data_IF_889844260930
#
_entry.id   IF_889844260930
#
_cell.length_a   1.000
_cell.length_b   1.000
_cell.length_c   1.000
_cell.angle_alpha   90.00
_cell.angle_beta   90.00
_cell.angle_gamma   90.00
#
_symmetry.space_group_name_H-M   'P 1'
#
loop_
_entity.id
_entity.type
_entity.pdbx_description
1 polymer ?
#
# COMPACT_ATOMS: atom_id res chain seq x y z
N UNK A 1 15.64 -4.87 16.62
CA UNK A 1 15.37 -4.75 15.14
C UNK A 1 14.21 -3.56 14.89
N UNK A 2 14.55 -2.15 15.03
CA UNK A 2 13.81 -1.04 14.47
C UNK A 2 13.74 -0.67 13.30
N UNK A 3 11.69 -0.75 13.25
CA UNK A 3 11.08 -0.56 12.14
C UNK A 3 10.52 0.97 12.28
N UNK A 4 11.09 1.80 11.20
CA UNK A 4 10.53 3.10 11.14
C UNK A 4 9.67 3.27 9.67
N UNK A 5 8.55 3.53 10.08
CA UNK A 5 7.52 4.36 8.99
C UNK A 5 7.82 5.48 8.66
N UNK A 6 7.75 5.53 7.11
CA UNK A 6 7.62 7.22 6.88
C UNK A 6 7.08 7.34 5.61
N UNK A 7 6.77 8.31 5.70
CA UNK A 7 6.52 8.91 4.13
C UNK A 7 8.28 8.61 2.91
N UNK A 8 7.37 8.62 1.54
CA UNK A 8 8.29 8.03 0.75
C UNK A 8 9.39 9.19 0.36
N UNK A 9 10.02 8.99 0.07
CA UNK A 9 11.31 10.30 -0.31
C UNK A 9 12.07 9.77 -1.89
N UNK A 10 12.36 10.64 -2.52
CA UNK A 10 13.16 10.58 -4.10
C UNK A 10 14.25 9.75 -3.58
N UNK A 11 14.88 9.50 -2.90
CA UNK A 11 15.92 8.69 -2.51
C UNK A 11 15.93 7.30 -2.32
N UNK A 12 14.46 7.00 -2.17
CA UNK A 12 13.78 5.77 -2.00
C UNK A 12 13.79 4.62 -3.22
N UNK A 13 13.80 5.89 -4.42
CA UNK A 13 13.33 5.22 -5.76
C UNK A 13 13.77 4.34 -6.20
N UNK A 14 15.49 3.68 -6.28
CA UNK A 14 15.67 2.53 -6.44
C UNK A 14 15.48 1.62 -5.88
N UNK A 15 15.69 1.20 -4.36
CA UNK A 15 15.44 0.66 -3.68
C UNK A 15 13.60 0.33 -3.71
N UNK A 16 12.81 0.57 -3.24
CA UNK A 16 11.17 0.61 -4.02
C UNK A 16 11.73 -0.21 -5.11
N UNK A 17 12.31 0.46 -6.09
CA UNK A 17 11.87 -0.72 -7.52
C UNK A 17 12.32 -1.58 -7.76
N UNK A 18 13.86 -2.13 -6.55
CA UNK A 18 14.14 -3.56 -6.45
C UNK A 18 13.15 -4.10 -5.83
N UNK A 19 12.49 -3.95 -4.94
CA UNK A 19 11.18 -4.71 -4.04
C UNK A 19 9.85 -5.00 -4.79
N UNK A 20 9.67 -3.73 -5.75
CA UNK A 20 8.21 -4.03 -6.28
C UNK A 20 8.76 -5.40 -7.50
N UNK A 21 10.07 -5.10 -8.30
CA UNK A 21 10.52 -6.29 -8.91
C UNK A 21 10.36 -7.57 -8.43
N UNK A 22 10.78 -7.98 -7.34
CA UNK A 22 10.98 -9.16 -6.94
C UNK A 22 9.54 -9.87 -6.14
N UNK A 23 8.94 -8.66 -5.76
CA UNK A 23 7.28 -9.15 -4.89
C UNK A 23 6.55 -9.40 -6.74
N UNK A 24 6.32 -8.41 -7.07
CA UNK A 24 4.93 -8.51 -8.44
C UNK A 24 5.77 -8.82 -9.86
N UNK A 25 6.89 -8.54 -10.13
CA UNK A 25 7.69 -9.30 -11.46
C UNK A 25 7.16 -8.14 -12.15
N UNK A 26 8.08 -8.09 -13.49
CA UNK A 26 7.52 -7.45 -14.29
C UNK A 26 7.44 -5.73 -14.02
N UNK A 27 7.21 -5.10 -12.52
CA UNK A 27 6.82 -3.54 -12.20
C UNK A 27 8.01 -3.13 -12.14
N UNK A 28 8.17 -1.91 -12.85
CA UNK A 28 8.98 -0.37 -12.35
C UNK A 28 7.73 0.89 -12.76
N UNK A 29 7.84 1.36 -10.96
CA UNK A 29 7.44 2.37 -10.89
C UNK A 29 8.02 3.61 -11.29
N UNK A 30 7.11 4.87 -11.68
CA UNK A 30 7.36 5.66 -12.13
C UNK A 30 7.31 6.77 -10.74
N UNK A 31 8.35 7.88 -11.44
CA UNK A 31 8.45 8.99 -10.34
C UNK A 31 6.44 9.85 -10.14
N UNK A 32 5.97 9.30 -8.94
CA UNK A 32 4.99 9.93 -8.89
C UNK A 32 4.75 11.05 -7.52
N UNK A 33 5.88 11.12 -7.18
CA UNK A 33 5.79 12.25 -5.78
C UNK A 33 5.35 13.54 -5.82
N UNK A 34 4.92 14.55 -7.40
CA UNK A 34 4.47 15.30 -7.58
C UNK A 34 2.87 15.50 -7.51
N UNK A 35 2.53 14.12 -7.73
CA UNK A 35 0.89 14.02 -7.98
C UNK A 35 0.82 13.92 -6.84
N UNK A 36 -0.49 14.67 -6.05
CA UNK A 36 -1.29 15.08 -5.01
C UNK A 36 -2.50 13.65 -4.29
N UNK A 37 -2.78 13.22 -6.10
CA UNK A 37 -3.47 11.87 -5.26
C UNK A 37 -2.75 10.59 -5.16
N UNK A 38 -1.22 10.63 -4.94
CA UNK A 38 -0.88 9.40 -4.88
C UNK A 38 0.00 10.34 -3.36
N UNK A 39 0.40 9.11 -2.64
CA UNK A 39 1.22 8.65 -1.44
C UNK A 39 1.45 7.64 -1.12
N UNK A 40 3.04 7.75 -0.91
CA UNK A 40 3.50 6.43 -0.61
C UNK A 40 4.59 6.34 0.54
N UNK A 41 4.37 5.33 1.36
CA UNK A 41 4.25 4.97 2.42
C UNK A 41 5.64 4.07 2.16
N UNK A 42 6.86 4.15 2.88
CA UNK A 42 7.84 2.57 3.13
C UNK A 42 8.40 2.61 5.36
N UNK A 43 8.88 1.41 4.96
CA UNK A 43 9.75 1.07 5.75
C UNK A 43 10.60 0.76 5.76
N UNK A 44 11.53 1.62 6.72
CA UNK A 44 12.60 1.01 6.44
C UNK A 44 13.39 0.88 7.79
N UNK A 45 14.40 0.06 8.00
CA UNK A 45 15.44 -0.49 8.94
C UNK A 45 16.52 -0.68 8.83
N UNK A 46 17.54 0.62 9.73
CA UNK A 46 19.04 0.70 9.18
C UNK A 46 19.54 1.55 7.99
N UNK A 47 18.44 2.27 7.17
CA UNK A 47 18.49 3.00 6.83
C UNK A 47 18.34 2.33 5.03
N UNK A 48 17.63 0.74 5.18
CA UNK A 48 17.18 -0.15 4.27
C UNK A 48 15.51 -0.01 4.08
N UNK A 49 14.87 0.38 3.07
CA UNK A 49 13.77 0.20 2.69
C UNK A 49 13.45 -1.18 2.71
N UNK A 50 12.75 -1.82 3.46
CA UNK A 50 12.12 -2.94 3.67
C UNK A 50 10.75 -3.05 3.36
N UNK A 51 9.94 -1.86 3.01
CA UNK A 51 8.62 -2.58 2.88
C UNK A 51 8.43 -1.15 2.44
N UNK A 52 6.92 -1.24 1.54
CA UNK A 52 6.13 0.11 0.70
C UNK A 52 4.59 -0.58 0.45
N UNK A 53 4.00 0.46 0.58
CA UNK A 53 2.59 0.42 -0.22
C UNK A 53 2.51 1.98 -0.44
N UNK A 54 1.62 1.89 -1.64
CA UNK A 54 0.51 2.94 -2.04
C UNK A 54 -0.59 3.55 -1.70
N UNK A 55 -0.57 4.71 -1.34
CA UNK A 55 -2.24 5.25 -1.53
C UNK A 55 -2.63 5.95 -2.91
N UNK A 56 -3.91 5.52 -2.75
CA UNK A 56 -4.09 6.63 -3.93
C UNK A 56 -5.67 7.40 -3.44
N UNK A 57 -5.67 8.40 -3.75
CA UNK A 57 -6.61 9.42 -3.08
C UNK A 57 -7.88 8.88 -4.28
N UNK A 58 -9.17 8.89 -3.49
CA UNK A 58 -9.96 8.52 -4.52
C UNK A 58 -11.19 9.68 -4.66
N UNK A 59 -11.54 10.85 -5.12
CA UNK A 59 -12.35 11.95 -4.97
C UNK A 59 -13.92 10.90 -5.37
N UNK A 60 -15.10 11.23 -4.39
CA UNK A 60 -16.03 10.99 -4.88
C UNK A 60 -17.10 12.23 -5.37
N UNK A 61 -17.30 12.60 -5.85
CA UNK A 61 -17.91 14.02 -6.28
C UNK A 61 -19.09 14.25 -6.40
N UNK A 62 -19.96 13.18 -6.26
CA UNK A 62 -21.52 13.01 -5.16
C UNK A 62 -21.42 13.40 -4.14
N UNK A 63 -20.58 12.48 -3.07
CA UNK A 63 -20.67 12.99 -1.87
C UNK A 63 -19.91 14.26 -1.53
N UNK A 64 -18.81 14.65 -2.28
CA UNK A 64 -17.69 16.05 -2.33
C UNK A 64 -17.10 15.09 -0.93
N UNK A 65 -16.42 14.10 -1.31
CA UNK A 65 -15.60 13.21 -0.08
C UNK A 65 -14.81 12.51 -0.82
N UNK A 66 -13.80 12.03 -0.10
CA UNK A 66 -12.68 11.33 -0.77
C UNK A 66 -12.38 9.91 0.36
N UNK A 67 -11.47 8.94 -0.31
CA UNK A 67 -11.04 7.32 0.22
C UNK A 67 -10.12 7.28 -0.32
N UNK A 68 -9.52 6.14 -0.06
CA UNK A 68 -7.75 5.98 -0.62
C UNK A 68 -8.17 4.40 -0.75
N UNK A 69 -7.29 3.62 -1.61
CA UNK A 69 -6.95 2.42 -1.97
C UNK A 69 -5.63 2.36 -1.66
N UNK A 70 -5.04 1.63 -1.06
CA UNK A 70 -4.37 0.46 -0.94
C UNK A 70 -3.54 -0.27 -1.34
N UNK A 71 -2.34 -0.23 -2.24
CA UNK A 71 -1.83 -0.91 -3.46
C UNK A 71 -0.35 -1.28 -3.17
N UNK A 72 -0.20 -2.21 -3.60
CA UNK A 72 1.29 -2.67 -3.66
C UNK A 72 2.33 -2.79 -2.10
N UNK A 73 1.44 -3.39 -1.64
CA UNK A 73 2.02 -3.91 -0.03
C UNK A 73 3.00 -4.78 -0.16
N UNK A 74 4.26 -4.57 0.23
CA UNK A 74 4.63 -5.89 -0.16
C UNK A 74 5.78 -5.39 0.94
N UNK A 75 6.55 -6.32 1.76
CA UNK A 75 7.58 -6.23 2.44
C UNK A 75 8.90 -7.19 2.45
N UNK A 76 9.81 -6.49 2.74
CA UNK A 76 11.38 -7.76 1.97
C UNK A 76 10.96 -9.15 2.50
N UNK A 77 11.18 -10.42 1.77
CA UNK A 77 11.26 -11.50 2.49
C UNK A 77 12.39 -11.87 4.09
N UNK A 78 13.15 -11.21 4.20
CA UNK A 78 14.13 -11.62 4.99
C UNK A 78 13.50 -10.07 6.21
N UNK A 79 12.32 -9.54 6.22
CA UNK A 79 12.03 -8.86 7.39
C UNK A 79 10.47 -9.28 7.40
N UNK A 80 9.88 -10.41 7.02
CA UNK A 80 8.53 -10.84 7.15
C UNK A 80 8.42 -11.39 8.50
N UNK A 81 7.32 -11.57 8.94
CA UNK A 81 7.36 -11.85 10.43
C UNK A 81 7.08 -11.08 11.46
N UNK A 82 8.06 -9.97 11.43
CA UNK A 82 8.61 -8.74 12.25
C UNK A 82 7.31 -7.77 12.65
N UNK A 83 6.11 -7.54 12.03
CA UNK A 83 5.13 -6.49 12.02
C UNK A 83 5.23 -5.93 10.88
N UNK A 84 6.16 -5.44 10.20
CA UNK A 84 6.31 -4.63 9.17
C UNK A 84 5.26 -4.12 8.94
N UNK A 85 4.55 -4.97 7.87
CA UNK A 85 3.31 -5.00 7.42
C UNK A 85 2.31 -4.28 8.11
N UNK A 86 1.86 -4.59 10.02
CA UNK A 86 0.82 -3.78 10.40
C UNK A 86 1.38 -2.66 10.55
N UNK A 87 2.51 -2.54 10.69
CA UNK A 87 3.32 -1.04 11.00
C UNK A 87 2.11 0.07 9.81
N UNK A 88 2.78 -0.42 8.36
CA UNK A 88 2.58 0.31 7.51
C UNK A 88 1.25 0.55 7.52
N UNK A 89 0.14 -0.72 7.34
CA UNK A 89 -1.25 -0.19 6.81
C UNK A 89 -1.70 0.22 9.12
N UNK A 90 -0.76 0.58 9.51
CA UNK A 90 -1.21 1.37 10.79
C UNK A 90 -0.93 3.24 10.53
N UNK A 91 0.48 3.33 9.62
CA UNK A 91 0.79 4.31 9.53
C UNK A 91 -0.64 5.10 8.33
N UNK A 92 -0.70 4.11 7.52
CA UNK A 92 -1.73 4.43 6.03
C UNK A 92 -3.15 4.71 6.98
N UNK A 93 -3.69 4.30 7.96
CA UNK A 93 -4.73 4.63 8.49
C UNK A 93 -4.98 5.73 9.11
N UNK A 94 -4.20 6.53 9.78
CA UNK A 94 -3.75 7.73 10.87
C UNK A 94 -4.05 8.79 9.51
N UNK A 95 -2.79 8.01 8.49
CA UNK A 95 -2.70 9.30 7.34
C UNK A 95 -3.68 9.67 6.74
N UNK A 96 -4.92 8.60 6.38
CA UNK A 96 -5.96 9.19 6.16
C UNK A 96 -7.38 9.29 6.25
N UNK A 97 -6.92 9.46 8.28
CA UNK A 97 -8.14 10.01 8.59
C UNK A 97 -7.29 11.46 8.95
N UNK A 98 -6.30 11.64 9.52
CA UNK A 98 -5.85 13.12 9.52
C UNK A 98 -6.31 13.75 7.89
N UNK A 99 -6.05 13.16 6.63
CA UNK A 99 -6.51 13.39 5.49
C UNK A 99 -7.87 13.84 5.41
N UNK A 100 -8.79 13.79 6.50
CA UNK A 100 -10.30 13.47 5.84
C UNK A 100 -10.81 12.00 5.18
N UNK A 101 -10.42 11.38 4.98
CA UNK A 101 -10.58 10.26 4.20
C UNK A 101 -11.88 9.82 4.75
N UNK A 102 -13.01 9.08 3.88
CA UNK A 102 -13.80 8.11 4.55
C UNK A 102 -13.81 6.89 4.70
N UNK A 103 -12.82 6.36 4.02
CA UNK A 103 -12.05 4.58 4.42
C UNK A 103 -11.57 4.33 3.77
N UNK A 104 -10.21 3.35 3.87
CA UNK A 104 -9.80 2.75 3.55
C UNK A 104 -9.88 1.39 3.16
N UNK A 105 -9.68 0.91 1.20
CA UNK A 105 -10.13 0.04 0.26
C UNK A 105 -9.09 -0.63 -0.26
N UNK A 106 -9.04 -1.73 -0.15
CA UNK A 106 -8.01 -2.78 -0.47
C UNK A 106 -8.26 -4.11 -1.55
N UNK A 107 -8.21 -5.06 -2.03
CA UNK A 107 -8.64 -5.75 -2.96
C UNK A 107 -7.11 -6.85 -2.47
N UNK A 108 -7.43 -8.00 -2.71
CA UNK A 108 -6.74 -9.38 -2.18
C UNK A 108 -6.94 -10.74 -3.22
N UNK A 109 -6.29 -11.41 -3.30
CA UNK A 109 -6.48 -12.86 -3.93
C UNK A 109 -6.80 -13.54 -2.55
N UNK A 110 -7.73 -14.20 -3.22
CA UNK A 110 -8.51 -15.03 -1.93
C UNK A 110 -7.38 -16.53 -1.82
N UNK A 111 -6.37 -16.19 -2.35
CA UNK A 111 -5.35 -17.90 -2.17
C UNK A 111 -4.47 -17.22 -1.08
N UNK A 112 -4.05 -15.06 -1.30
CA UNK A 112 -2.99 -14.89 0.03
C UNK A 112 -3.54 -14.84 1.35
N UNK A 113 -3.84 -16.14 1.89
CA UNK A 113 -4.13 -16.09 3.66
C UNK A 113 -3.17 -15.29 4.56
N UNK A 114 -2.18 -15.80 4.45
CA UNK A 114 -1.42 -14.53 5.30
C UNK A 114 -2.07 -13.04 5.52
N UNK A 115 -1.67 -12.59 4.00
CA UNK A 115 -2.27 -11.60 3.80
C UNK A 115 -3.68 -10.73 4.46
N UNK A 116 -4.64 -12.09 3.97
CA UNK A 116 -6.05 -11.77 4.94
C UNK A 116 -6.19 -11.26 6.50
N UNK A 117 -5.21 -11.93 7.25
CA UNK A 117 -5.05 -12.66 8.47
C UNK A 117 -4.50 -11.10 8.89
N UNK A 118 -3.36 -10.71 7.68
CA UNK A 118 -2.90 -8.94 7.89
C UNK A 118 -3.89 -8.20 8.27
N UNK A 119 -4.75 -8.39 7.28
CA UNK A 119 -6.07 -7.30 7.09
C UNK A 119 -6.91 -7.27 7.79
N UNK A 120 -7.52 -8.31 8.20
CA UNK A 120 -8.34 -8.75 9.06
C UNK A 120 -7.88 -8.08 10.74
N UNK A 121 -6.83 -8.62 11.02
CA UNK A 121 -5.96 -8.24 12.25
C UNK A 121 -5.61 -6.37 12.24
N UNK A 122 -5.79 -6.07 11.18
CA UNK A 122 -5.83 -4.08 11.12
C UNK A 122 -7.45 -3.64 10.78
N UNK A 123 -8.45 -4.82 11.54
CA UNK A 123 -9.64 -3.57 11.35
C UNK A 123 -10.61 -3.92 9.78
N UNK A 124 -10.13 -4.45 8.78
CA UNK A 124 -10.47 -4.11 7.20
C UNK A 124 -11.38 -5.67 7.63
N UNK A 125 -12.60 -5.34 7.10
CA UNK A 125 -13.84 -5.99 6.64
C UNK A 125 -14.34 -6.30 5.04
N UNK A 126 -14.40 -7.90 5.33
CA UNK A 126 -14.92 -7.99 3.94
C UNK A 126 -16.02 -7.73 3.22
N UNK A 127 -16.44 -6.78 2.38
CA UNK A 127 -17.37 -6.57 1.68
C UNK A 127 -18.52 -7.89 0.92
N UNK A 128 -19.25 -8.02 1.15
CA UNK A 128 -20.27 -8.47 0.31
C UNK A 128 -20.44 -7.64 -1.23
N UNK A 129 -19.80 -7.66 -2.17
CA UNK A 129 -19.69 -7.23 -3.66
C UNK A 129 -18.57 -7.54 -4.32
N UNK A 130 -18.58 -8.27 -5.51
CA UNK A 130 -17.71 -8.83 -6.55
C UNK A 130 -17.23 -7.45 -7.29
N UNK A 131 -15.97 -7.87 -8.07
CA UNK A 131 -14.93 -7.03 -8.52
C UNK A 131 -15.15 -7.87 -9.93
N UNK A 132 -15.51 -6.36 -11.08
CA UNK A 132 -15.80 -7.03 -12.10
C UNK A 132 -14.95 -6.47 -12.96
N UNK A 133 -13.75 -6.91 -13.72
CA UNK A 133 -13.22 -6.39 -14.96
C UNK A 133 -12.91 -6.91 -16.19
N UNK A 134 -12.96 -5.98 -17.24
CA UNK A 134 -13.09 -6.57 -18.75
C UNK A 134 -11.29 -5.79 -18.86
N UNK A 135 -10.64 -6.87 -19.17
CA UNK A 135 -9.03 -6.05 -19.83
C UNK A 135 -9.51 -5.63 -21.40
N UNK A 136 -8.71 -4.49 -21.57
CA UNK A 136 -9.28 -3.53 -22.93
C UNK A 136 -7.59 -3.87 -23.62
N UNK A 137 -6.53 -3.79 -22.81
CA UNK A 137 -5.32 -4.35 -23.35
C UNK A 137 -4.77 -5.96 -23.17
N UNK A 138 -4.07 -6.04 -23.75
CA UNK A 138 -3.20 -7.58 -22.92
C UNK A 138 -1.89 -7.08 -23.18
N UNK A 139 -1.22 -7.36 -22.18
CA UNK A 139 0.35 -7.16 -21.46
C UNK A 139 1.37 -8.16 -21.91
#
# INVERSE_FOLDING_TARGET
>A
MEIRVREYDKKDFDGVNIMLYEAFRRLKKIDISDNPNFHEVVAECNGRVVGYLLLTKVLNPIRNRHYYIIDYVCVVRDYRGYGVGEKMMNYAEEYARHCGGMYLQLTCRWTRIEAHKLYEKCGFVKRESDIFRKELIWY
#
